data_IF_128261301879
#
_entry.id   IF_128261301879
#
_cell.length_a   1.000
_cell.length_b   1.000
_cell.length_c   1.000
_cell.angle_alpha   90.00
_cell.angle_beta   90.00
_cell.angle_gamma   90.00
#
_symmetry.space_group_name_H-M   'P 1'
#
loop_
_entity.id
_entity.type
_entity.pdbx_description
1 polymer ?
#
# COMPACT_ATOMS: atom_id res chain seq x y z
N UNK A 1 6.49 -13.37 1.87
CA UNK A 1 7.27 -12.10 1.83
C UNK A 1 6.90 -11.25 1.10
N UNK A 2 6.74 -9.52 1.16
CA UNK A 2 6.29 -8.73 -0.73
C UNK A 2 7.53 -9.15 -1.25
N UNK A 3 7.07 -9.15 -2.01
CA UNK A 3 7.43 -8.83 -3.83
C UNK A 3 8.74 -7.97 -3.93
N UNK A 4 8.15 -7.11 -3.62
CA UNK A 4 8.95 -5.98 -3.58
C UNK A 4 8.63 -5.41 -5.09
N UNK A 5 8.05 -5.21 -5.84
CA UNK A 5 8.39 -5.08 -7.19
C UNK A 5 8.96 -3.96 -7.79
N UNK A 6 8.62 -2.87 -6.49
CA UNK A 6 9.40 -1.29 -6.41
C UNK A 6 10.35 -0.90 -5.71
N UNK A 7 11.07 -1.90 -5.04
CA UNK A 7 12.37 -1.74 -4.41
C UNK A 7 12.28 -1.11 -3.27
N UNK A 8 10.99 -0.69 -2.91
CA UNK A 8 10.50 0.15 -2.06
C UNK A 8 10.81 0.04 -0.45
N UNK A 9 11.04 -1.46 -0.25
CA UNK A 9 11.19 -2.00 1.18
C UNK A 9 12.81 -1.39 1.87
N UNK A 10 12.70 -0.42 2.98
CA UNK A 10 13.65 0.22 3.60
C UNK A 10 13.41 -0.51 5.20
N UNK A 11 15.22 -0.04 5.50
CA UNK A 11 15.21 -0.28 6.95
C UNK A 11 14.99 0.65 8.01
N UNK A 12 14.74 1.03 8.90
CA UNK A 12 14.96 2.29 9.94
C UNK A 12 15.63 1.88 11.36
N UNK A 13 17.23 2.31 11.33
CA UNK A 13 17.48 2.29 13.07
C UNK A 13 17.00 2.92 14.11
N UNK A 14 16.86 2.63 14.65
CA UNK A 14 16.47 3.82 16.13
C UNK A 14 16.86 3.26 17.38
N UNK A 15 18.22 3.79 17.78
CA UNK A 15 18.42 3.30 18.33
C UNK A 15 19.50 1.95 18.60
N UNK A 16 18.88 0.81 19.33
CA UNK A 16 19.15 -0.63 18.79
C UNK A 16 18.08 -0.98 18.27
N UNK A 17 17.04 -0.74 17.82
CA UNK A 17 16.28 -1.44 17.01
C UNK A 17 16.43 -0.47 15.66
N UNK A 18 16.19 -2.14 15.08
CA UNK A 18 15.80 -1.92 13.47
C UNK A 18 14.58 -2.20 13.33
N UNK A 19 13.77 -1.26 12.42
CA UNK A 19 12.44 -1.30 11.64
C UNK A 19 12.43 -1.45 9.91
N UNK A 20 11.61 -2.51 9.84
CA UNK A 20 11.48 -2.23 8.02
C UNK A 20 10.05 -1.56 7.84
N UNK A 21 10.02 -0.78 6.73
CA UNK A 21 9.27 -0.43 6.35
C UNK A 21 9.01 -0.01 4.95
N UNK A 22 8.06 -0.11 3.70
CA UNK A 22 8.02 0.48 2.32
C UNK A 22 7.85 1.54 2.15
N UNK A 23 8.99 2.39 1.90
CA UNK A 23 8.91 3.85 1.10
C UNK A 23 8.23 4.25 0.25
N UNK A 24 7.48 5.24 0.16
CA UNK A 24 6.47 5.31 -1.20
C UNK A 24 7.66 6.69 -1.77
N UNK A 25 8.70 7.14 -1.29
CA UNK A 25 9.97 7.88 -2.12
C UNK A 25 10.47 7.04 -2.64
N UNK A 26 10.83 5.77 -2.59
CA UNK A 26 11.78 4.76 -2.96
C UNK A 26 10.89 4.07 -4.43
N UNK A 27 9.43 3.87 -3.89
CA UNK A 27 8.97 3.28 -4.43
C UNK A 27 8.40 4.47 -6.18
N UNK A 28 8.26 5.65 -5.56
CA UNK A 28 8.36 6.66 -6.77
C UNK A 28 9.37 6.98 -7.77
N UNK A 29 10.34 6.83 -7.02
CA UNK A 29 11.89 6.75 -7.71
C UNK A 29 11.94 5.56 -8.71
N UNK A 30 11.23 4.02 -8.22
CA UNK A 30 11.23 3.04 -9.07
C UNK A 30 10.43 2.45 -9.71
N UNK A 31 9.68 3.41 -10.35
CA UNK A 31 8.40 3.29 -11.32
C UNK A 31 6.93 3.99 -11.17
N UNK A 32 6.77 4.24 -10.07
CA UNK A 32 5.44 5.12 -9.32
C UNK A 32 5.36 6.82 -9.34
N UNK A 33 5.96 7.44 -10.50
CA UNK A 33 6.10 8.55 -10.90
C UNK A 33 4.89 9.31 -10.54
N UNK A 34 5.07 10.18 -9.26
CA UNK A 34 4.32 11.14 -9.05
C UNK A 34 2.95 11.32 -8.05
N UNK A 35 3.10 9.97 -7.30
CA UNK A 35 3.11 9.29 -6.19
C UNK A 35 2.87 10.37 -4.75
N UNK A 36 4.12 11.54 -4.90
CA UNK A 36 4.03 12.14 -3.91
C UNK A 36 3.13 13.17 -3.86
N UNK A 37 2.09 13.68 -5.25
CA UNK A 37 1.21 13.87 -5.20
C UNK A 37 -0.67 13.31 -4.78
N UNK A 38 -0.42 12.71 -4.37
CA UNK A 38 -1.58 11.69 -3.80
C UNK A 38 -2.07 12.22 -2.42
N UNK A 39 -3.74 12.34 -2.23
CA UNK A 39 -3.73 12.39 -0.99
C UNK A 39 -3.56 11.37 -0.15
N UNK A 40 -3.53 11.65 1.14
CA UNK A 40 -2.93 11.27 1.99
C UNK A 40 -3.71 9.71 2.31
N UNK A 41 -4.95 9.65 2.19
CA UNK A 41 -5.90 8.35 2.14
C UNK A 41 -5.39 7.50 0.68
N UNK A 42 -5.43 7.95 -0.26
CA UNK A 42 -4.45 7.28 -1.12
C UNK A 42 -2.72 6.23 -0.96
N UNK A 43 -1.77 7.56 -0.36
CA UNK A 43 -0.87 6.86 0.11
C UNK A 43 -0.69 6.03 0.97
N UNK A 44 -1.88 6.11 1.93
CA UNK A 44 -2.23 4.92 2.92
C UNK A 44 -2.43 3.20 2.74
N UNK A 45 -3.37 3.43 1.12
CA UNK A 45 -3.84 2.49 -0.04
C UNK A 45 -2.68 1.83 -0.68
N UNK A 46 -1.86 2.81 -0.68
CA UNK A 46 -0.56 2.67 -1.73
C UNK A 46 0.39 1.59 -0.65
N UNK A 47 1.01 2.19 0.44
CA UNK A 47 2.06 1.70 1.18
C UNK A 47 1.21 0.21 1.82
N UNK A 48 0.13 -0.13 1.96
CA UNK A 48 -0.70 -1.43 2.20
C UNK A 48 -0.15 -2.18 1.04
N UNK A 49 -0.90 -1.66 -0.44
CA UNK A 49 -0.15 -2.97 -1.06
C UNK A 49 1.09 -3.18 -1.64
N UNK A 50 2.08 -2.26 -0.94
CA UNK A 50 3.55 -2.34 -1.76
C UNK A 50 4.14 -3.40 -0.17
N UNK A 51 3.20 -3.37 0.78
CA UNK A 51 4.05 -3.93 2.09
C UNK A 51 2.78 -5.57 1.79
N UNK A 52 2.30 -5.82 1.14
CA UNK A 52 1.68 -7.13 1.01
C UNK A 52 1.13 -7.20 -0.23
N UNK A 53 2.29 -6.94 -1.47
CA UNK A 53 2.47 -7.94 -2.96
C UNK A 53 2.88 -8.78 -2.61
N UNK A 54 1.58 -9.92 -3.04
CA UNK A 54 2.09 -10.92 -3.17
C UNK A 54 1.70 -11.74 -4.63
N UNK A 55 1.96 -11.19 -5.67
CA UNK A 55 1.51 -11.91 -6.95
C UNK A 55 0.22 -12.27 -7.28
N UNK A 56 -0.52 -12.63 -6.19
CA UNK A 56 -1.98 -13.45 -6.19
C UNK A 56 -3.10 -12.02 -5.74
N UNK A 57 -3.24 -11.72 -4.72
CA UNK A 57 -4.36 -10.70 -3.51
C UNK A 57 -3.78 -9.29 -4.61
N UNK A 58 -2.71 -8.75 -4.18
CA UNK A 58 -1.89 -7.73 -4.61
C UNK A 58 -0.70 -7.62 -5.87
N UNK A 59 -1.61 -7.36 -6.63
CA UNK A 59 -0.37 -7.57 -7.89
C UNK A 59 0.82 -6.25 -8.26
N UNK A 60 1.57 -6.50 -8.84
CA UNK A 60 2.08 -5.32 -9.40
C UNK A 60 1.21 -4.40 -10.18
N UNK A 61 0.52 -4.46 -11.01
CA UNK A 61 -0.53 -3.64 -11.74
C UNK A 61 -1.35 -3.73 -10.35
N UNK A 62 -1.76 -3.66 -9.55
CA UNK A 62 -3.42 -3.09 -8.55
C UNK A 62 -2.08 -2.06 -7.98
N UNK A 63 -0.95 -1.88 -7.50
CA UNK A 63 0.05 -0.95 -6.96
C UNK A 63 0.26 0.17 -8.00
N UNK A 64 0.74 0.13 -9.43
CA UNK A 64 0.70 0.84 -10.35
C UNK A 64 -0.46 1.14 -10.67
N UNK A 65 -1.34 0.71 -10.59
CA UNK A 65 -3.41 1.70 -10.59
C UNK A 65 -3.35 2.68 -10.08
N UNK A 66 -2.72 2.62 -8.38
CA UNK A 66 -2.85 3.46 -7.75
C UNK A 66 -2.34 5.05 -8.29
N UNK A 67 -1.31 4.71 -8.45
CA UNK A 67 -0.05 6.04 -9.55
C UNK A 67 -1.30 6.46 -10.80
N UNK A 68 -2.01 5.80 -11.50
CA UNK A 68 -2.73 5.82 -12.57
C UNK A 68 -4.01 6.96 -11.69
N UNK A 69 -4.87 6.70 -11.11
CA UNK A 69 -5.61 7.93 -10.02
C UNK A 69 -4.85 9.02 -10.28
N UNK A 70 -3.65 9.38 -10.11
CA UNK A 70 -3.33 10.56 -10.32
C UNK A 70 -3.60 11.67 -12.09
N UNK A 71 -4.22 10.79 -13.10
CA UNK A 71 -4.21 11.31 -13.88
C UNK A 71 -5.87 11.12 -14.68
N UNK A 72 -6.33 10.12 -14.10
CA UNK A 72 -7.82 9.68 -14.48
C UNK A 72 -9.23 10.49 -12.91
N UNK A 73 -7.93 10.60 -12.08
CA UNK A 73 -9.06 10.84 -10.96
C UNK A 73 -10.10 10.17 -10.43
N UNK A 74 -9.80 8.77 -10.94
CA UNK A 74 -11.03 7.67 -9.94
C UNK A 74 -11.89 7.30 -11.24
N UNK A 75 -11.67 8.11 -12.26
CA UNK A 75 -12.70 7.70 -13.40
C UNK A 75 -12.33 6.36 -13.89
N UNK A 76 -11.31 5.64 -13.84
CA UNK A 76 -11.36 4.36 -13.91
C UNK A 76 -11.80 3.25 -13.09
N UNK A 77 -12.52 2.24 -12.81
CA UNK A 77 -12.81 1.57 -11.97
C UNK A 77 -11.64 0.59 -12.24
N UNK A 78 -11.17 0.08 -10.51
CA UNK A 78 -10.48 -0.56 -10.77
C UNK A 78 -10.05 -0.76 -9.32
N UNK A 79 -10.90 -1.97 -8.80
CA UNK A 79 -10.84 -2.85 -7.69
C UNK A 79 -9.21 -3.15 -6.92
N UNK A 80 -8.91 -2.81 -5.78
CA UNK A 80 -7.91 -3.18 -5.46
C UNK A 80 -7.70 -3.93 -3.54
N UNK A 81 -6.93 -4.90 -3.35
CA UNK A 81 -7.25 -5.61 -2.12
C UNK A 81 -6.77 -4.87 -0.60
N UNK A 82 -7.14 -4.67 0.10
CA UNK A 82 -6.85 -4.00 1.34
C UNK A 82 -6.95 -4.59 2.61
N UNK A 83 -5.55 -4.66 3.43
CA UNK A 83 -5.44 -5.22 4.37
C UNK A 83 -5.51 -4.64 5.52
N UNK A 84 -6.64 -4.14 6.35
CA UNK A 84 -6.49 -3.38 7.28
C UNK A 84 -5.26 -3.85 8.69
N UNK A 85 -4.78 -2.99 8.96
CA UNK A 85 -4.23 -3.08 10.54
C UNK A 85 -4.21 -3.72 11.65
N UNK A 86 -5.74 -3.35 11.45
CA UNK A 86 -6.41 -4.15 12.88
C UNK A 86 -8.16 -4.03 12.65
N UNK A 87 -8.86 -4.77 13.50
CA UNK A 87 -10.21 -4.76 13.76
C UNK A 87 -10.53 -4.28 14.61
N UNK A 88 -11.50 -3.15 14.61
CA UNK A 88 -12.54 -2.67 16.02
C UNK A 88 -13.84 -3.72 15.87
N UNK A 89 -14.22 -4.88 17.12
CA UNK A 89 -15.48 -5.20 17.02
C UNK A 89 -15.88 -4.87 18.27
N UNK A 90 -17.32 -4.18 17.71
CA UNK A 90 -18.40 -3.83 18.54
C UNK A 90 -19.32 -4.95 19.56
N UNK A 91 -19.51 -4.63 20.72
CA UNK A 91 -19.83 -6.23 21.57
C UNK A 91 -21.32 -6.52 21.06
N UNK A 92 -21.78 -5.73 19.99
CA UNK A 92 -23.40 -5.98 18.99
C UNK A 92 -22.99 -6.86 17.63
N UNK A 93 -21.92 -7.07 17.50
CA UNK A 93 -21.16 -7.07 16.20
C UNK A 93 -20.85 -8.37 16.19
N UNK A 94 -20.27 -8.67 17.15
CA UNK A 94 -19.22 -10.18 17.05
C UNK A 94 -19.93 -11.32 17.31
N UNK A 95 -21.37 -11.64 17.49
CA UNK A 95 -22.25 -13.11 17.57
C UNK A 95 -22.24 -13.62 16.17
N UNK A 96 -21.57 -14.28 15.37
CA UNK A 96 -21.88 -15.22 14.61
C UNK A 96 -22.86 -15.87 13.81
N UNK A 97 -23.46 -15.56 12.91
CA UNK A 97 -24.71 -15.61 12.13
C UNK A 97 -24.24 -17.18 11.42
#
# INVERSE_FOLDING_TARGET
MSLDSFKSKKTLKVGAKTYTYFSLKAAEKNGLKGISKLPYSLKVLLENLLRFEDGRSVTKDDIAGIARWLKNRGRDEKEIAFRPARVLMQDFTGVPA
#
